data_IF_027822886004
#
_entry.id   IF_027822886004
#
_cell.length_a   1.000
_cell.length_b   1.000
_cell.length_c   1.000
_cell.angle_alpha   90.00
_cell.angle_beta   90.00
_cell.angle_gamma   90.00
#
_symmetry.space_group_name_H-M   'P 1'
#
loop_
_entity.id
_entity.type
_entity.pdbx_description
1 polymer ?
#
# COMPACT_ATOMS: atom_id res chain seq x y z
N UNK A 1 7.32 -59.47 -22.65
CA UNK A 1 7.67 -58.66 -23.27
C UNK A 1 6.05 -57.96 -22.58
N UNK A 2 7.05 -56.83 -21.96
CA UNK A 2 7.70 -55.44 -22.81
C UNK A 2 7.17 -54.60 -23.67
N UNK A 3 6.33 -53.54 -23.24
CA UNK A 3 7.17 -52.38 -22.83
C UNK A 3 6.19 -50.98 -22.69
N UNK A 4 5.81 -50.50 -21.72
CA UNK A 4 7.00 -49.10 -21.36
C UNK A 4 6.59 -47.72 -22.56
N UNK A 5 5.95 -46.72 -21.95
CA UNK A 5 6.20 -45.36 -22.37
C UNK A 5 5.28 -44.16 -21.90
N UNK A 6 5.88 -43.08 -21.05
CA UNK A 6 5.81 -42.27 -21.20
C UNK A 6 5.40 -41.17 -22.48
N UNK A 7 4.32 -39.78 -22.42
CA UNK A 7 4.16 -38.78 -23.26
C UNK A 7 3.21 -38.43 -22.63
N UNK A 8 3.13 -36.98 -21.64
CA UNK A 8 4.03 -35.81 -22.12
C UNK A 8 3.27 -35.14 -23.50
N UNK A 9 2.66 -33.97 -23.13
CA UNK A 9 2.06 -32.98 -23.71
C UNK A 9 1.15 -32.98 -24.65
N UNK A 10 -0.29 -32.27 -23.62
CA UNK A 10 -1.44 -31.35 -24.53
C UNK A 10 -1.40 -30.08 -23.86
N UNK A 11 -1.00 -29.90 -22.90
CA UNK A 11 -0.59 -28.04 -22.53
C UNK A 11 0.18 -27.06 -23.77
N UNK A 12 -0.23 -26.72 -24.73
CA UNK A 12 0.38 -25.43 -25.49
C UNK A 12 -0.85 -24.93 -26.13
N UNK A 13 -1.75 -23.85 -25.97
CA UNK A 13 -2.20 -23.18 -27.34
C UNK A 13 -2.63 -21.75 -26.64
N UNK A 14 -3.59 -21.89 -25.52
CA UNK A 14 -4.35 -20.40 -25.83
C UNK A 14 -4.70 -20.51 -23.95
N UNK A 15 -3.82 -20.02 -22.93
CA UNK A 15 -3.86 -20.28 -21.20
C UNK A 15 -3.19 -19.11 -21.32
N UNK A 16 -2.32 -17.94 -21.70
CA UNK A 16 -1.26 -17.15 -21.37
C UNK A 16 -1.44 -15.99 -22.21
N UNK A 17 -2.41 -15.10 -21.72
CA UNK A 17 -2.13 -14.11 -20.95
C UNK A 17 -3.95 -13.44 -19.66
N UNK A 18 -3.37 -12.19 -18.80
CA UNK A 18 -4.37 -12.11 -18.21
C UNK A 18 -5.07 -13.05 -17.55
N UNK A 19 -4.85 -13.79 -16.57
CA UNK A 19 -5.71 -14.06 -15.02
C UNK A 19 -4.63 -13.79 -14.42
N UNK A 20 -5.05 -12.89 -12.67
CA UNK A 20 -4.84 -13.32 -11.69
C UNK A 20 -5.02 -14.19 -11.73
N UNK A 21 -4.77 -15.44 -11.31
CA UNK A 21 -5.69 -16.76 -11.57
C UNK A 21 -5.17 -17.40 -10.10
N UNK A 22 -6.64 -17.36 -9.08
CA UNK A 22 -7.00 -17.94 -8.01
C UNK A 22 -6.53 -19.16 -8.01
N UNK A 23 -5.54 -19.83 -7.90
CA UNK A 23 -5.30 -21.43 -8.28
C UNK A 23 -3.88 -21.58 -7.41
N UNK A 24 -3.35 -21.53 -6.06
CA UNK A 24 -2.51 -22.74 -5.56
C UNK A 24 -1.33 -22.96 -6.16
N UNK A 25 -0.59 -22.55 -5.41
CA UNK A 25 0.75 -23.14 -5.17
C UNK A 25 1.44 -22.33 -3.74
N UNK A 26 2.15 -23.54 -3.14
CA UNK A 26 2.89 -22.84 -1.91
C UNK A 26 4.63 -22.72 -2.33
N UNK A 27 4.95 -21.56 -1.53
CA UNK A 27 6.42 -21.17 -1.42
C UNK A 27 6.39 -21.55 -0.17
N UNK A 28 7.12 -22.18 0.16
CA UNK A 28 7.32 -22.44 2.10
C UNK A 28 8.56 -21.97 2.36
N UNK A 29 8.44 -20.95 2.95
CA UNK A 29 8.73 -19.74 3.58
C UNK A 29 8.23 -19.10 5.33
N UNK A 30 6.89 -19.55 5.18
CA UNK A 30 6.38 -18.83 6.25
C UNK A 30 5.12 -19.98 6.81
N UNK A 31 5.90 -21.24 8.30
CA UNK A 31 4.67 -21.98 8.32
C UNK A 31 4.25 -21.50 9.60
N UNK A 32 3.10 -20.65 9.19
CA UNK A 32 1.86 -20.51 10.27
C UNK A 32 0.85 -21.72 9.86
N UNK A 33 0.39 -22.23 10.74
CA UNK A 33 -0.40 -24.02 11.07
C UNK A 33 -0.89 -24.24 9.76
N UNK A 34 -0.89 -25.43 9.88
CA UNK A 34 -2.43 -25.75 8.16
C UNK A 34 -3.67 -26.02 9.15
N UNK A 35 -4.15 -25.23 8.70
CA UNK A 35 -5.59 -25.60 8.78
C UNK A 35 -6.47 -25.26 7.28
N UNK A 36 -7.37 -25.49 7.28
CA UNK A 36 -7.67 -26.20 5.66
C UNK A 36 -9.19 -25.11 5.64
N UNK A 37 -8.97 -23.87 6.27
CA UNK A 37 -9.85 -22.51 6.22
C UNK A 37 -9.02 -21.33 5.50
N UNK A 38 -9.38 -21.05 4.11
CA UNK A 38 -9.59 -19.99 3.75
C UNK A 38 -9.20 -18.44 5.15
N UNK A 39 -8.47 -17.77 4.75
CA UNK A 39 -8.46 -16.49 5.08
C UNK A 39 -9.76 -16.59 5.91
N UNK A 40 -9.59 -16.39 7.20
CA UNK A 40 -10.68 -16.29 8.22
C UNK A 40 -11.65 -14.96 7.82
N UNK A 41 -12.79 -14.70 7.43
CA UNK A 41 -13.88 -13.50 7.04
C UNK A 41 -13.32 -12.51 8.09
N UNK A 42 -12.66 -12.68 8.89
CA UNK A 42 -12.18 -11.41 9.89
C UNK A 42 -10.62 -10.59 8.86
N UNK A 43 -9.83 -12.04 8.73
CA UNK A 43 -8.31 -11.53 8.06
C UNK A 43 -8.86 -10.92 6.63
N UNK A 44 -9.52 -11.50 5.81
CA UNK A 44 -9.88 -10.57 4.64
C UNK A 44 -10.37 -9.02 5.08
N UNK A 45 -11.26 -8.77 5.99
CA UNK A 45 -12.14 -7.56 6.29
C UNK A 45 -11.33 -6.68 6.65
N UNK A 46 -10.02 -7.01 7.54
CA UNK A 46 -8.93 -6.33 7.73
C UNK A 46 -8.05 -6.12 6.37
N UNK A 47 -7.84 -6.80 5.76
CA UNK A 47 -6.63 -6.68 4.86
C UNK A 47 -7.53 -5.43 3.84
N UNK A 48 -8.57 -5.63 3.88
CA UNK A 48 -9.90 -4.54 2.69
C UNK A 48 -10.10 -3.50 3.50
N UNK A 49 -10.27 -3.32 4.92
CA UNK A 49 -10.19 -1.76 5.71
C UNK A 49 -8.65 -1.47 5.45
N UNK A 50 -7.46 -2.33 5.93
CA UNK A 50 -6.57 -1.66 5.51
C UNK A 50 -6.27 -0.80 3.95
N UNK A 51 -6.28 -1.23 2.79
CA UNK A 51 -6.54 -1.04 1.87
C UNK A 51 -7.33 0.22 1.92
N UNK A 52 -8.84 0.11 1.81
CA UNK A 52 -9.61 1.20 1.48
C UNK A 52 -9.10 2.55 2.56
N UNK A 53 -8.75 2.40 3.64
CA UNK A 53 -8.05 3.52 4.90
C UNK A 53 -6.93 4.14 4.14
N UNK A 54 -6.10 3.21 3.47
CA UNK A 54 -4.83 4.19 2.57
C UNK A 54 -5.29 5.03 1.61
N UNK A 55 -6.39 4.41 0.75
CA UNK A 55 -6.68 4.69 -0.75
C UNK A 55 -7.43 5.76 -0.11
N UNK A 56 -8.21 5.79 0.68
CA UNK A 56 -8.75 7.37 1.44
C UNK A 56 -7.96 8.61 2.01
N UNK A 57 -6.93 7.98 2.52
CA UNK A 57 -5.69 9.16 3.21
C UNK A 57 -5.03 9.81 2.13
N UNK A 58 -4.66 8.59 1.22
CA UNK A 58 -3.59 9.44 -0.11
C UNK A 58 -4.72 10.21 -0.86
N UNK A 59 -6.21 11.31 -0.74
CA UNK A 59 -6.86 11.94 -1.38
C UNK A 59 -6.24 13.42 -0.77
N UNK A 60 -6.00 13.55 1.14
CA UNK A 60 -5.68 14.61 1.50
C UNK A 60 -4.58 14.91 1.15
N UNK A 61 -3.03 14.33 0.74
CA UNK A 61 -2.21 14.54 0.34
C UNK A 61 -2.07 14.96 -0.87
N UNK A 62 -2.84 14.15 -2.24
CA UNK A 62 -3.06 14.91 -3.27
C UNK A 62 -3.18 16.37 -3.45
N UNK A 63 -4.79 16.33 -2.54
CA UNK A 63 -4.99 17.84 -2.72
C UNK A 63 -3.91 19.00 -1.92
N UNK A 64 -3.43 18.45 -0.90
CA UNK A 64 -2.22 19.26 -0.62
C UNK A 64 -0.98 19.24 -1.74
N UNK A 65 -0.28 18.49 -2.26
CA UNK A 65 0.61 18.65 -3.53
C UNK A 65 -0.08 19.59 -4.42
N UNK A 66 -1.37 19.80 -4.96
CA UNK A 66 -2.32 20.48 -5.42
C UNK A 66 -1.90 21.96 -5.26
N UNK A 67 -2.38 22.19 -3.39
CA UNK A 67 -2.56 23.60 -3.34
C UNK A 67 -1.28 24.00 -3.35
N UNK A 68 -0.39 23.19 -3.27
CA UNK A 68 1.38 23.91 -2.86
C UNK A 68 1.45 24.45 -4.54
N UNK A 69 1.37 23.47 -5.19
CA UNK A 69 1.84 24.34 -6.89
C UNK A 69 1.00 25.43 -6.87
N UNK A 70 -0.30 24.64 -6.71
CA UNK A 70 -1.14 26.16 -7.07
C UNK A 70 -1.00 27.42 -6.59
N UNK A 71 -0.82 27.63 -5.35
CA UNK A 71 -0.53 28.96 -4.74
C UNK A 71 0.73 29.53 -5.14
N UNK A 72 1.22 29.67 -6.22
CA UNK A 72 2.41 30.08 -6.95
C UNK A 72 3.45 30.37 -6.75
N UNK A 73 3.50 29.67 -5.43
CA UNK A 73 5.23 29.55 -4.63
C UNK A 73 5.49 27.87 -4.91
N UNK A 74 6.72 28.07 -5.90
CA UNK A 74 6.96 26.76 -6.37
C UNK A 74 8.37 26.01 -5.61
N UNK A 75 8.55 26.78 -4.98
CA UNK A 75 9.70 26.33 -4.17
C UNK A 75 8.93 25.32 -2.65
N UNK A 76 7.97 26.06 -2.20
CA UNK A 76 6.82 25.08 -1.09
C UNK A 76 6.18 24.21 -1.86
N UNK A 77 5.98 24.41 -2.87
CA UNK A 77 5.29 23.01 -3.68
C UNK A 77 6.17 21.92 -3.78
N UNK A 78 7.40 22.33 -3.93
CA UNK A 78 8.32 21.10 -4.31
C UNK A 78 8.78 20.37 -2.91
N UNK A 79 8.98 21.11 -1.99
CA UNK A 79 9.31 20.72 -0.47
C UNK A 79 8.14 20.01 -0.15
N UNK A 80 6.87 19.99 0.14
CA UNK A 80 5.72 19.75 -0.01
C UNK A 80 5.52 18.22 -0.44
N UNK A 81 6.00 18.02 -1.93
CA UNK A 81 5.49 17.20 -2.72
C UNK A 81 6.93 16.33 -2.60
N UNK A 82 8.23 16.74 -1.93
CA UNK A 82 9.27 15.59 -1.73
C UNK A 82 8.82 15.09 -0.53
N UNK A 83 8.53 16.19 0.51
CA UNK A 83 8.13 15.35 1.58
C UNK A 83 6.88 14.46 1.79
N UNK A 84 5.70 14.33 1.09
CA UNK A 84 4.65 13.49 0.85
C UNK A 84 5.12 12.24 -0.28
N UNK A 85 5.95 12.71 -1.41
CA UNK A 85 6.60 11.45 -2.09
C UNK A 85 7.46 10.50 -1.07
N UNK A 86 8.24 10.82 -0.35
CA UNK A 86 9.11 10.12 0.45
C UNK A 86 7.92 9.34 1.40
N UNK A 87 7.38 10.09 2.17
CA UNK A 87 6.18 8.89 2.69
C UNK A 87 5.24 7.66 1.84
N UNK A 88 5.47 8.20 0.97
CA UNK A 88 4.16 7.53 -0.39
C UNK A 88 5.27 6.13 -0.56
N UNK A 89 6.71 6.12 -0.93
CA UNK A 89 7.47 5.03 -0.56
C UNK A 89 6.99 3.68 -0.21
N UNK A 90 7.55 4.04 1.35
CA UNK A 90 7.06 3.00 2.44
C UNK A 90 5.49 2.76 2.23
N UNK A 91 4.40 3.48 1.73
CA UNK A 91 3.13 2.97 1.66
C UNK A 91 3.11 2.37 0.24
N UNK A 92 3.76 2.63 -0.43
CA UNK A 92 3.34 2.13 -1.73
C UNK A 92 4.45 0.15 -1.51
N UNK A 93 5.27 0.52 -0.86
CA UNK A 93 6.35 -0.96 -0.62
C UNK A 93 5.02 -1.57 0.34
N UNK A 94 4.29 -1.14 1.42
CA UNK A 94 3.61 -1.62 2.19
C UNK A 94 1.94 -2.66 1.47
N UNK A 95 1.36 -2.00 0.55
CA UNK A 95 0.65 -2.16 -1.05
C UNK A 95 1.21 -3.50 -1.28
N UNK A 96 2.41 -3.19 -1.52
CA UNK A 96 3.43 -4.28 -2.76
C UNK A 96 3.41 -5.51 -2.03
N UNK A 97 3.68 -5.80 -0.76
CA UNK A 97 3.77 -6.34 0.11
C UNK A 97 2.73 -7.27 0.90
N UNK A 98 1.21 -6.14 0.96
CA UNK A 98 0.03 -6.73 1.07
C UNK A 98 -0.40 -7.81 -0.31
N UNK A 99 -0.37 -7.14 -1.32
CA UNK A 99 -0.16 -8.02 -2.42
C UNK A 99 0.04 -9.01 -3.03
N UNK A 100 1.78 -9.35 -2.41
CA UNK A 100 2.22 -10.18 -2.70
C UNK A 100 2.00 -11.42 -1.59
N UNK A 101 1.69 -11.04 -0.29
CA UNK A 101 0.90 -12.32 0.27
C UNK A 101 -0.13 -12.56 -0.54
N UNK A 102 -0.62 -12.11 -0.40
CA UNK A 102 -2.36 -12.48 -1.80
C UNK A 102 -2.03 -13.53 -2.55
N UNK A 103 -0.36 -13.71 -2.93
CA UNK A 103 0.11 -14.42 -3.82
C UNK A 103 0.60 -13.73 -5.65
N UNK A 104 0.09 -12.12 -5.25
CA UNK A 104 1.19 -11.62 -6.80
C UNK A 104 2.37 -12.05 -6.81
N UNK A 105 3.25 -12.16 -8.30
CA UNK A 105 3.91 -11.96 -8.36
C UNK A 105 4.67 -10.77 -8.14
N UNK A 106 6.15 -10.84 -7.72
CA UNK A 106 7.11 -9.64 -7.26
C UNK A 106 6.87 -8.70 -8.13
N UNK A 107 7.22 -8.59 -8.98
CA UNK A 107 7.26 -7.90 -10.15
C UNK A 107 5.81 -7.30 -10.55
N UNK A 108 4.83 -8.04 -10.69
CA UNK A 108 3.24 -7.43 -10.48
C UNK A 108 3.13 -6.56 -9.37
N UNK A 109 2.91 -6.94 -8.56
CA UNK A 109 2.99 -6.15 -6.98
C UNK A 109 3.99 -4.72 -7.23
N UNK A 110 5.09 -4.90 -7.40
CA UNK A 110 5.52 -3.72 -7.80
C UNK A 110 5.54 -2.82 -8.93
N UNK A 111 5.23 -3.05 -10.07
CA UNK A 111 4.24 -2.62 -10.88
C UNK A 111 2.75 -2.16 -10.79
N UNK A 112 2.39 -2.58 -9.88
CA UNK A 112 0.97 -2.09 -9.47
C UNK A 112 1.37 -0.91 -8.43
N UNK A 113 1.87 -0.90 -7.76
CA UNK A 113 2.53 0.13 -6.68
C UNK A 113 3.17 1.05 -7.13
N UNK A 114 3.80 1.31 -8.41
CA UNK A 114 4.46 2.03 -9.32
C UNK A 114 3.52 2.45 -9.95
N UNK A 115 2.42 2.45 -10.72
CA UNK A 115 1.75 2.61 -11.49
C UNK A 115 0.23 3.85 -10.38
N UNK A 116 0.08 3.22 -9.32
CA UNK A 116 -0.34 3.67 -8.14
C UNK A 116 -0.04 4.62 -8.17
N UNK A 117 1.12 4.81 -8.07
CA UNK A 117 2.67 6.13 -7.40
C UNK A 117 1.93 7.06 -8.04
N UNK A 118 2.36 6.91 -9.64
CA UNK A 118 2.19 7.24 -10.69
C UNK A 118 0.88 8.52 -10.86
N UNK A 119 -0.36 7.73 -10.03
CA UNK A 119 -1.48 8.47 -9.95
C UNK A 119 -1.20 10.16 -9.58
N UNK A 120 -0.78 10.14 -8.25
CA UNK A 120 -0.52 11.06 -7.37
C UNK A 120 0.10 12.30 -8.31
N UNK A 121 1.19 12.80 -9.12
CA UNK A 121 1.46 14.20 -9.49
C UNK A 121 0.35 14.45 -10.49
N UNK A 122 -0.44 13.19 -11.26
CA UNK A 122 -1.11 13.63 -11.97
C UNK A 122 -2.11 14.12 -11.50
N UNK A 123 -2.97 13.62 -10.09
CA UNK A 123 -4.29 13.85 -9.51
C UNK A 123 -3.89 14.98 -8.64
N UNK A 124 -2.53 15.17 -8.36
CA UNK A 124 -1.76 16.95 -7.81
C UNK A 124 -2.00 17.88 -8.83
N UNK A 125 -1.73 17.72 -10.29
CA UNK A 125 -1.87 18.74 -11.50
C UNK A 125 -2.97 18.97 -11.42
N UNK A 126 -4.17 17.99 -11.18
CA UNK A 126 -5.51 18.50 -11.69
C UNK A 126 -6.39 19.23 -10.59
N UNK A 127 -5.93 18.97 -9.45
CA UNK A 127 -6.52 19.62 -7.81
C UNK A 127 -5.44 20.97 -7.90
N UNK A 128 -4.47 21.46 -8.53
CA UNK A 128 -3.73 22.93 -8.81
C UNK A 128 -4.18 23.70 -9.74
N UNK A 129 -5.06 23.22 -10.53
CA UNK A 129 -6.22 23.81 -11.59
C UNK A 129 -7.31 24.42 -10.60
N UNK A 130 -7.36 23.63 -9.15
CA UNK A 130 -9.15 23.97 -8.47
C UNK A 130 -8.65 24.46 -7.13
N UNK A 131 -7.70 24.95 -6.89
CA UNK A 131 -7.32 25.32 -5.55
C UNK A 131 -8.37 25.75 -4.62
N UNK A 132 -9.20 26.60 -5.14
CA UNK A 132 -10.00 27.20 -4.09
C UNK A 132 -11.14 26.00 -3.19
N UNK A 133 -11.61 25.58 -4.19
CA UNK A 133 -12.51 24.30 -3.78
C UNK A 133 -11.64 22.90 -3.04
N UNK A 134 -10.32 23.34 -2.98
CA UNK A 134 -8.95 22.17 -2.30
C UNK A 134 -8.58 23.03 -1.13
N UNK A 135 -8.80 23.99 -0.93
CA UNK A 135 -8.09 24.96 0.60
C UNK A 135 -9.08 25.00 1.55
N UNK A 136 -10.62 25.21 1.19
CA UNK A 136 -11.43 24.57 1.80
C UNK A 136 -11.81 23.39 2.67
N UNK A 137 -11.57 22.41 1.64
CA UNK A 137 -11.50 20.68 1.82
C UNK A 137 -10.75 20.23 2.79
N UNK A 138 -8.78 20.63 2.53
CA UNK A 138 -7.85 20.06 2.84
C UNK A 138 -8.28 20.23 4.59
N UNK A 139 -8.31 20.84 5.45
CA UNK A 139 -8.17 20.79 7.14
C UNK A 139 -8.94 19.86 7.15
N UNK A 140 -10.51 19.10 6.25
CA UNK A 140 -11.28 18.90 7.46
C UNK A 140 -10.99 16.95 6.31
N UNK A 141 -10.36 17.19 5.40
CA UNK A 141 -9.80 15.92 4.89
C UNK A 141 -8.59 15.08 5.65
N UNK A 142 -7.84 16.08 5.97
CA UNK A 142 -6.86 16.16 6.86
C UNK A 142 -6.67 15.42 8.43
N UNK A 143 -8.10 16.18 8.93
CA UNK A 143 -8.36 15.59 10.22
C UNK A 143 -8.71 14.10 10.08
N UNK A 144 -9.59 14.00 9.22
CA UNK A 144 -10.48 12.68 8.85
C UNK A 144 -9.79 11.61 8.50
N UNK A 145 -9.13 12.12 7.80
CA UNK A 145 -7.63 10.78 7.04
C UNK A 145 -6.67 10.75 8.37
N UNK A 146 -5.80 11.76 9.35
CA UNK A 146 -5.68 11.56 10.68
C UNK A 146 -6.09 10.58 11.18
N UNK A 147 -7.44 10.82 11.80
CA UNK A 147 -8.15 10.01 12.82
C UNK A 147 -8.65 8.41 12.07
N UNK A 148 -8.45 8.17 10.80
CA UNK A 148 -8.88 6.81 10.16
C UNK A 148 -7.18 6.07 10.44
N UNK A 149 -6.34 6.65 10.19
CA UNK A 149 -5.09 6.21 10.44
C UNK A 149 -4.48 5.58 11.64
N UNK A 150 -4.50 6.58 12.44
CA UNK A 150 -4.61 5.97 13.79
C UNK A 150 -5.62 5.13 14.33
N UNK A 151 -6.73 4.73 14.08
CA UNK A 151 -8.00 3.75 14.10
C UNK A 151 -7.14 2.72 13.51
N UNK A 152 -6.91 2.42 12.21
CA UNK A 152 -5.99 0.96 11.52
C UNK A 152 -4.47 0.55 12.22
N UNK A 153 -3.85 1.67 12.35
CA UNK A 153 -2.46 1.30 12.93
C UNK A 153 -2.65 0.66 14.35
N UNK A 154 -3.68 1.20 15.70
CA UNK A 154 -4.15 0.79 16.17
C UNK A 154 -4.83 -1.00 16.33
N UNK A 155 -5.51 -0.83 15.36
CA UNK A 155 -6.51 -1.70 15.46
C UNK A 155 -6.25 -3.08 14.87
N UNK A 156 -5.21 -2.60 13.73
CA UNK A 156 -4.99 -4.07 12.46
C UNK A 156 -3.88 -3.93 12.98
N UNK A 157 -2.68 -2.89 12.91
CA UNK A 157 -1.34 -2.98 12.78
C UNK A 157 -0.79 -3.72 14.55
N UNK A 158 -1.06 -2.98 15.08
CA UNK A 158 -0.76 -3.14 16.61
C UNK A 158 -1.05 -4.68 16.81
N UNK A 159 -2.62 -4.76 16.66
CA UNK A 159 -3.17 -5.82 17.52
C UNK A 159 -2.77 -7.55 16.92
N UNK A 160 -2.65 -7.74 15.53
CA UNK A 160 -2.01 -8.53 14.32
C UNK A 160 -0.28 -9.09 14.67
N UNK A 161 0.62 -7.87 15.74
CA UNK A 161 1.85 -8.26 15.86
C UNK A 161 1.80 -8.64 17.46
N UNK A 162 0.71 -7.93 18.20
CA UNK A 162 0.41 -8.76 19.23
C UNK A 162 0.12 -10.43 19.30
N UNK A 163 -0.76 -10.05 18.43
CA UNK A 163 -1.70 -11.46 17.94
C UNK A 163 -0.27 -12.78 17.72
N UNK A 164 0.69 -12.41 17.19
CA UNK A 164 1.53 -13.26 16.56
C UNK A 164 3.04 -13.09 17.04
N UNK A 165 2.80 -12.58 18.62
CA UNK A 165 3.66 -12.43 19.46
C UNK A 165 5.35 -11.92 18.95
N UNK A 166 5.27 -11.05 17.94
CA UNK A 166 6.37 -10.40 17.40
C UNK A 166 6.31 -8.74 18.36
N UNK A 167 5.84 -8.70 19.16
CA UNK A 167 5.27 -7.06 19.61
C UNK A 167 6.78 -6.36 19.71
N UNK A 168 7.55 -6.99 20.41
CA UNK A 168 8.81 -5.86 20.17
C UNK A 168 9.53 -5.43 19.31
N UNK A 169 9.82 -6.52 18.19
CA UNK A 169 10.47 -6.16 16.71
C UNK A 169 9.37 -4.97 15.94
N UNK A 170 7.66 -5.41 16.32
CA UNK A 170 6.86 -4.61 15.56
C UNK A 170 7.29 -3.14 16.35
N UNK A 171 7.30 -3.07 17.18
CA UNK A 171 7.19 -1.57 18.21
C UNK A 171 8.30 -0.94 17.95
N UNK A 172 10.09 -1.51 17.74
CA UNK A 172 10.90 -1.04 17.49
C UNK A 172 10.98 -0.54 15.91
N UNK A 173 10.08 -1.47 15.22
CA UNK A 173 9.61 -1.18 13.67
C UNK A 173 8.82 -0.11 13.44
N UNK A 174 7.72 0.38 14.53
CA UNK A 174 7.33 1.30 14.18
C UNK A 174 8.01 2.36 14.88
N UNK A 175 8.68 2.82 16.59
CA UNK A 175 9.66 3.33 16.31
C UNK A 175 10.67 4.08 15.41
N UNK A 176 10.97 2.90 14.51
CA UNK A 176 12.40 3.76 13.50
C UNK A 176 11.41 4.22 12.39
N UNK A 177 10.23 3.82 11.79
CA UNK A 177 9.31 4.08 10.80
C UNK A 177 8.87 5.63 10.70
N UNK A 178 8.57 5.95 12.37
CA UNK A 178 8.12 7.25 12.98
C UNK A 178 9.39 7.96 12.94
N UNK A 179 10.54 8.22 12.98
CA UNK A 179 11.55 8.74 13.04
C UNK A 179 11.84 8.80 11.69
N UNK A 180 11.95 7.92 10.73
CA UNK A 180 12.24 7.94 9.11
C UNK A 180 11.13 8.83 8.78
N UNK A 181 9.83 9.18 9.32
CA UNK A 181 9.27 10.29 8.24
C UNK A 181 8.57 11.33 9.17
N UNK A 182 8.81 11.42 10.07
CA UNK A 182 9.54 12.85 11.02
C UNK A 182 10.06 13.72 10.70
N UNK A 183 11.70 12.88 10.68
CA UNK A 183 12.99 13.59 10.17
C UNK A 183 12.93 14.01 9.03
N UNK A 184 12.31 13.63 7.92
CA UNK A 184 11.99 14.97 6.69
C UNK A 184 11.26 15.65 6.88
N UNK A 185 10.36 15.61 7.36
CA UNK A 185 9.11 16.55 7.36
C UNK A 185 9.71 17.66 8.37
N UNK A 186 10.51 17.60 9.25
CA UNK A 186 10.84 18.48 10.32
C UNK A 186 12.20 18.69 9.81
N UNK A 187 12.72 18.46 9.00
CA UNK A 187 14.00 18.95 7.87
C UNK A 187 13.50 19.67 7.00
N UNK A 188 12.61 19.40 6.21
CA UNK A 188 12.13 20.53 5.15
C UNK A 188 10.81 21.56 5.20
N UNK A 189 10.62 21.82 6.75
CA UNK A 189 10.05 22.51 7.42
C UNK A 189 10.97 23.90 7.92
#
# INVERSE_FOLDING_TARGET
>A
MATGTDRRDRDTAWGRRYSCHWSRRPIQAFRVGTGREGPSRDAFKKIWLFVIVITIHNIPEKLAVGIGFGGGNNSGGLELAIGIGLQNAPEGLAVALAQQSEGCSKHYAFVAAALTGLVEPIAGAVRAAAVEVSELTLPWGMVFAAGAMIYVISHEIITETHRRGHQDAATIGLMIGLVLILFPDVSLS
#
